data_IF_836097464774
#
_entry.id   IF_836097464774
#
_cell.length_a   1.000
_cell.length_b   1.000
_cell.length_c   1.000
_cell.angle_alpha   90.00
_cell.angle_beta   90.00
_cell.angle_gamma   90.00
#
_symmetry.space_group_name_H-M   'P 1'
#
loop_
_entity.id
_entity.type
_entity.pdbx_description
1 polymer ?
#
# COMPACT_ATOMS: atom_id res chain seq x y z
N UNK A 1 5.79 5.77 -5.85
CA UNK A 1 5.07 7.43 -5.77
C UNK A 1 5.59 8.16 -6.79
N UNK A 2 6.60 9.09 -6.23
CA UNK A 2 7.43 9.99 -6.88
C UNK A 2 7.49 9.57 -8.61
N UNK A 3 8.25 8.99 -8.84
CA UNK A 3 7.69 8.17 -10.06
C UNK A 3 6.96 7.92 -11.06
N UNK A 4 6.21 7.76 -9.68
CA UNK A 4 4.34 7.75 -10.64
C UNK A 4 4.02 9.42 -11.12
N UNK A 5 4.68 10.68 -10.55
CA UNK A 5 4.61 11.56 -10.31
C UNK A 5 3.35 12.23 -9.39
N UNK A 6 3.56 11.30 -8.65
CA UNK A 6 2.94 11.81 -6.89
C UNK A 6 4.08 12.45 -6.25
N UNK A 7 3.07 14.17 -5.55
CA UNK A 7 3.96 15.20 -5.04
C UNK A 7 3.87 14.72 -3.52
N UNK A 8 4.52 13.85 -3.12
CA UNK A 8 4.57 13.23 -1.67
C UNK A 8 5.38 14.32 -0.84
N UNK A 9 4.12 14.80 -0.01
CA UNK A 9 4.50 15.73 1.00
C UNK A 9 5.36 14.97 2.39
N UNK A 10 4.93 14.28 2.91
CA UNK A 10 5.84 13.67 3.74
C UNK A 10 4.88 11.72 3.56
N UNK A 11 6.27 11.67 4.82
CA UNK A 11 6.19 9.98 5.04
C UNK A 11 5.98 9.49 6.53
N UNK A 12 5.55 8.66 6.64
CA UNK A 12 5.69 7.84 8.35
C UNK A 12 6.14 6.08 8.13
N UNK A 13 7.10 6.01 8.37
CA UNK A 13 7.32 4.47 8.64
C UNK A 13 6.73 3.63 9.43
N UNK A 14 5.87 2.51 9.31
CA UNK A 14 5.71 1.88 9.90
C UNK A 14 5.91 0.17 10.00
N UNK A 15 6.65 -0.33 11.12
CA UNK A 15 6.53 -1.56 11.26
C UNK A 15 6.37 -2.37 10.37
N UNK A 16 6.40 -3.95 9.75
CA UNK A 16 5.59 -4.77 9.42
C UNK A 16 4.76 -5.37 10.44
N UNK A 17 3.47 -5.41 9.85
CA UNK A 17 2.38 -6.16 10.51
C UNK A 17 1.83 -5.12 11.73
N UNK A 18 2.07 -3.61 11.97
CA UNK A 18 1.88 -2.60 12.84
C UNK A 18 0.11 -2.57 12.79
N UNK A 19 -0.26 -2.52 13.93
CA UNK A 19 -2.07 -2.30 13.93
C UNK A 19 -1.74 -0.57 13.92
N UNK A 20 -2.64 -0.62 12.87
CA UNK A 20 -3.03 1.00 13.09
C UNK A 20 -4.12 1.65 13.73
N UNK A 21 -4.06 1.90 15.08
CA UNK A 21 -5.04 2.33 15.68
C UNK A 21 -5.85 3.83 15.66
N UNK A 22 -6.69 4.30 16.07
CA UNK A 22 -7.76 5.57 15.38
C UNK A 22 -6.88 6.45 15.82
N UNK A 23 -6.01 6.20 16.92
CA UNK A 23 -4.85 7.91 17.53
C UNK A 23 -3.73 7.61 16.29
N UNK A 24 -3.51 6.78 15.53
CA UNK A 24 -2.51 6.86 14.73
C UNK A 24 -3.05 7.79 13.44
N UNK A 25 -4.22 6.88 13.13
CA UNK A 25 -5.08 7.72 11.88
C UNK A 25 -5.01 9.00 12.10
N UNK A 26 -5.94 9.40 13.35
CA UNK A 26 -5.96 11.00 13.83
C UNK A 26 -4.49 11.92 13.47
N UNK A 27 -3.62 11.24 13.99
CA UNK A 27 -2.42 12.11 13.74
C UNK A 27 -2.23 12.38 12.28
N UNK A 28 -2.10 11.12 11.36
CA UNK A 28 -1.54 10.77 9.64
C UNK A 28 -2.67 12.14 9.27
N UNK A 29 -4.00 11.86 9.49
CA UNK A 29 -5.08 12.93 9.09
C UNK A 29 -4.48 14.63 9.24
N UNK A 30 -4.06 14.54 10.70
CA UNK A 30 -3.75 16.04 11.05
C UNK A 30 -2.61 16.53 10.04
N UNK A 31 -1.79 15.75 10.20
CA UNK A 31 -0.41 15.99 9.68
C UNK A 31 -0.54 16.45 8.16
N UNK A 32 -1.49 15.57 7.03
CA UNK A 32 -2.21 15.42 6.15
C UNK A 32 -2.54 16.68 5.48
N UNK A 33 -3.94 17.11 6.83
CA UNK A 33 -4.08 18.52 6.44
C UNK A 33 -3.07 19.87 7.17
N UNK A 34 -2.21 19.68 7.64
CA UNK A 34 -1.44 20.74 7.74
C UNK A 34 -0.71 20.60 6.31
N UNK A 35 -0.43 19.84 5.08
CA UNK A 35 -0.13 19.82 4.39
C UNK A 35 -0.72 20.24 3.03
N UNK A 36 -1.87 20.24 3.50
CA UNK A 36 -3.13 20.32 2.13
C UNK A 36 -3.32 19.01 1.47
N UNK A 37 -2.70 17.84 1.60
CA UNK A 37 -2.88 16.41 1.46
C UNK A 37 -3.86 15.43 1.62
N UNK A 38 -3.92 14.39 0.42
CA UNK A 38 -4.57 12.97 1.57
C UNK A 38 -3.52 12.28 1.99
N UNK A 39 -3.98 11.04 2.78
CA UNK A 39 -3.68 9.85 2.83
C UNK A 39 -3.57 9.04 1.63
N UNK A 40 -2.42 8.46 1.67
CA UNK A 40 -2.45 7.35 0.55
C UNK A 40 -1.66 6.20 1.16
N UNK A 41 -1.70 4.61 1.16
CA UNK A 41 -0.58 3.60 1.58
C UNK A 41 -0.99 2.72 -0.02
N UNK A 42 -0.36 1.14 0.61
CA UNK A 42 -0.14 0.16 -0.27
C UNK A 42 -2.13 -0.70 0.06
N UNK A 43 -1.98 -1.60 -0.56
CA UNK A 43 -3.27 -1.99 -0.66
C UNK A 43 -3.38 -3.30 0.25
N UNK A 44 -1.98 -3.83 1.18
CA UNK A 44 -1.91 -4.81 1.56
C UNK A 44 -1.72 -3.78 3.27
N UNK A 45 -1.78 -2.49 3.46
CA UNK A 45 -1.90 -2.02 4.82
C UNK A 45 -3.54 -1.16 4.69
N UNK A 46 -3.41 -0.94 3.67
CA UNK A 46 -5.33 -0.35 3.31
C UNK A 46 -6.02 -1.51 4.07
N UNK A 47 -6.05 -2.62 3.56
CA UNK A 47 -7.10 -3.63 4.01
C UNK A 47 -6.82 -3.62 5.81
N UNK A 48 -5.89 -3.36 6.42
CA UNK A 48 -5.90 -3.21 8.06
C UNK A 48 -6.19 -2.21 8.52
N UNK A 49 -6.16 -1.31 7.91
CA UNK A 49 -7.02 0.31 8.26
C UNK A 49 -8.47 -0.36 9.02
N UNK A 50 -8.46 0.45 10.17
CA UNK A 50 -9.80 0.25 10.87
C UNK A 50 -11.13 0.93 9.14
N UNK A 51 -11.50 0.10 9.80
CA UNK A 51 -12.77 -0.04 8.61
C UNK A 51 -13.24 2.00 8.05
N UNK A 52 -13.74 2.49 9.17
CA UNK A 52 -14.65 3.94 9.09
C UNK A 52 -12.76 4.98 8.42
N UNK A 53 -11.86 4.43 7.91
CA UNK A 53 -10.66 4.78 7.86
C UNK A 53 -10.46 4.46 6.48
N UNK A 54 -11.05 3.81 5.87
CA UNK A 54 -10.79 2.83 4.31
C UNK A 54 -11.16 3.89 3.07
N UNK A 55 -12.70 4.66 3.65
CA UNK A 55 -12.95 5.37 2.58
C UNK A 55 -11.86 7.16 2.76
N UNK A 56 -11.31 7.24 4.00
CA UNK A 56 -10.59 8.67 3.99
C UNK A 56 -8.64 8.80 3.25
N UNK A 57 -8.20 7.20 2.89
CA UNK A 57 -7.26 6.57 2.63
C UNK A 57 -7.10 5.91 1.07
N UNK A 58 -6.71 6.62 0.12
CA UNK A 58 -6.12 5.92 -1.43
C UNK A 58 -5.48 4.43 -0.71
N UNK A 59 -5.99 3.72 -1.26
CA UNK A 59 -5.51 2.55 -2.19
C UNK A 59 -4.53 2.54 -3.12
N UNK A 60 -2.99 2.49 -2.67
CA UNK A 60 -1.99 2.37 -4.26
C UNK A 60 -1.75 1.16 -4.87
N UNK A 61 -2.48 1.22 -5.69
CA UNK A 61 -1.97 -0.28 -6.62
C UNK A 61 -0.60 -0.57 -6.47
N UNK A 62 -0.79 -1.95 -6.46
CA UNK A 62 1.04 -2.55 -6.80
C UNK A 62 0.72 -3.81 -7.72
N UNK A 63 1.60 -4.13 -8.65
CA UNK A 63 1.38 -5.23 -9.16
C UNK A 63 2.96 -5.87 -9.55
N UNK A 64 3.23 -7.33 -9.44
CA UNK A 64 4.05 -7.29 -9.13
C UNK A 64 4.37 -8.33 -11.08
N UNK A 65 5.35 -7.84 -11.49
CA UNK A 65 5.96 -8.40 -12.54
C UNK A 65 7.16 -9.12 -12.58
N UNK A 66 7.29 -10.37 -13.41
CA UNK A 66 8.16 -11.73 -13.60
C UNK A 66 8.89 -10.69 -14.90
N UNK A 67 10.25 -10.65 -14.54
CA UNK A 67 10.99 -10.79 -16.15
C UNK A 67 10.79 -11.72 -16.95
N UNK A 68 10.98 -13.05 -16.94
CA UNK A 68 10.23 -14.15 -17.32
C UNK A 68 8.97 -14.93 -16.96
N UNK A 69 7.81 -14.45 -17.58
CA UNK A 69 6.61 -14.84 -16.73
C UNK A 69 6.45 -16.43 -17.38
N UNK A 70 6.56 -16.17 -18.88
CA UNK A 70 6.78 -17.79 -19.21
C UNK A 70 7.36 -18.74 -19.32
N UNK A 71 9.17 -18.68 -18.62
CA UNK A 71 9.63 -19.69 -18.04
C UNK A 71 9.22 -20.01 -16.47
N UNK A 72 8.58 -18.76 -15.66
CA UNK A 72 7.87 -19.49 -14.45
C UNK A 72 7.25 -20.26 -14.47
N UNK A 73 5.85 -19.87 -15.51
CA UNK A 73 4.54 -20.37 -15.42
C UNK A 73 4.90 -21.65 -16.13
N UNK A 74 5.75 -22.03 -17.12
CA UNK A 74 6.20 -23.61 -17.99
C UNK A 74 6.34 -24.33 -16.41
N UNK A 75 7.73 -23.88 -15.64
CA UNK A 75 8.26 -24.72 -14.39
C UNK A 75 7.25 -24.91 -13.28
N UNK A 76 6.24 -24.11 -12.96
CA UNK A 76 5.27 -24.20 -12.38
C UNK A 76 3.97 -25.57 -12.79
N UNK A 77 3.61 -25.13 -13.86
CA UNK A 77 2.85 -26.24 -15.12
C UNK A 77 3.82 -27.47 -15.02
N UNK A 78 4.82 -27.56 -14.94
CA UNK A 78 5.65 -29.22 -15.36
C UNK A 78 5.36 -29.90 -14.15
N UNK A 79 5.45 -29.13 -12.69
CA UNK A 79 5.78 -29.18 -11.61
C UNK A 79 3.96 -29.56 -10.55
N UNK A 80 3.44 -29.31 -11.49
CA UNK A 80 1.60 -29.23 -11.02
C UNK A 80 1.22 -30.34 -11.60
N UNK A 81 1.76 -30.85 -12.86
CA UNK A 81 0.99 -31.96 -13.69
C UNK A 81 1.91 -33.34 -13.55
N UNK A 82 3.15 -33.40 -13.16
CA UNK A 82 3.88 -34.66 -12.31
C UNK A 82 2.81 -35.39 -10.93
#
# INVERSE_FOLDING_TARGET
LKAAGCDLADFVPYPDHAAFKPEDMTFLADRAALFGAGLVTTEKDWVRLPPEWRERVAAWPVVARFDDEAGFKALLMAKLTA
#
